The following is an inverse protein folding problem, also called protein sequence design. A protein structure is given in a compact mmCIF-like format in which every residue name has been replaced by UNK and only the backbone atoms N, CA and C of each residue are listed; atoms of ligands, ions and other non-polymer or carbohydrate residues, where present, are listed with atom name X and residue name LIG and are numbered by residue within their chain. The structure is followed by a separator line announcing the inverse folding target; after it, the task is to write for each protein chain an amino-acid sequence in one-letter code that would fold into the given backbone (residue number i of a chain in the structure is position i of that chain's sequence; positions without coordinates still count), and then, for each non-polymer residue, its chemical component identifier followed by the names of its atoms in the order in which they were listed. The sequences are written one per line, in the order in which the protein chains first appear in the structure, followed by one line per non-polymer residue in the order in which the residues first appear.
data_IF_773582702048
#
_entry.id   IF_773582702048
#
_cell.length_a   1.000
_cell.length_b   1.000
_cell.length_c   1.000
_cell.angle_alpha   90.00
_cell.angle_beta   90.00
_cell.angle_gamma   90.00
#
_symmetry.space_group_name_H-M   'P 1'
#
loop_
_entity.id
_entity.type
_entity.pdbx_description
1 polymer ?
#
# COMPACT_ATOMS: atom_id res chain seq x y z
N UNK A 1 -23.17 -15.91 -16.63
CA UNK A 1 -22.53 -15.97 -15.30
C UNK A 1 -22.94 -16.27 -14.26
N UNK A 2 -23.32 -17.72 -13.13
CA UNK A 2 -23.75 -17.92 -12.55
C UNK A 2 -22.43 -18.19 -11.34
N UNK A 3 -22.64 -17.23 -10.23
CA UNK A 3 -21.50 -17.29 -9.07
C UNK A 3 -22.10 -17.85 -8.03
N UNK A 4 -21.41 -19.29 -7.65
CA UNK A 4 -21.52 -19.69 -6.48
C UNK A 4 -22.38 -19.35 -5.11
N UNK A 5 -23.08 -19.61 -4.64
CA UNK A 5 -23.98 -19.05 -3.49
C UNK A 5 -23.18 -18.92 -2.14
N UNK A 6 -22.56 -17.48 -1.44
CA UNK A 6 -21.81 -17.63 -0.63
C UNK A 6 -22.25 -17.91 0.53
N UNK A 7 -21.23 -18.73 1.00
CA UNK A 7 -21.33 -19.72 2.36
C UNK A 7 -21.76 -19.07 4.00
N UNK A 8 -21.94 -17.33 3.72
CA UNK A 8 -22.23 -17.13 4.99
C UNK A 8 -23.39 -15.64 4.86
N UNK A 9 -24.08 -16.11 3.68
CA UNK A 9 -25.54 -15.23 3.39
C UNK A 9 -25.02 -14.28 2.36
N UNK A 10 -25.85 -13.60 1.45
CA UNK A 10 -25.65 -12.56 0.31
C UNK A 10 -26.75 -10.97 1.11
N UNK A 11 -26.82 -11.11 2.37
CA UNK A 11 -27.54 -9.40 2.85
C UNK A 11 -25.69 -8.45 2.54
N UNK A 12 -26.07 -8.06 2.34
CA UNK A 12 -25.26 -6.12 2.67
C UNK A 12 -24.33 -6.10 3.52
N UNK A 13 -25.24 -6.58 4.76
CA UNK A 13 -24.22 -6.40 6.17
C UNK A 13 -23.51 -7.94 6.32
N UNK A 14 -23.66 -8.86 5.83
CA UNK A 14 -22.83 -9.96 5.89
C UNK A 14 -21.53 -10.22 5.02
N UNK A 15 -21.77 -9.05 3.81
CA UNK A 15 -20.34 -8.87 3.29
C UNK A 15 -19.88 -7.65 3.91
N UNK A 16 -20.57 -6.45 4.34
CA UNK A 16 -19.42 -5.78 5.08
C UNK A 16 -18.88 -6.11 6.29
N UNK A 17 -19.70 -7.11 7.33
CA UNK A 17 -18.83 -7.66 8.01
C UNK A 17 -17.75 -8.91 7.89
N UNK A 18 -17.62 -9.48 7.05
CA UNK A 18 -16.47 -10.30 5.99
C UNK A 18 -15.52 -9.01 5.86
N UNK A 19 -15.77 -7.76 5.14
CA UNK A 19 -14.78 -7.36 4.77
C UNK A 19 -13.96 -6.55 5.74
N UNK A 20 -14.51 -6.25 6.81
CA UNK A 20 -14.24 -5.94 8.14
C UNK A 20 -13.45 -7.05 9.03
N UNK A 21 -13.71 -7.83 8.67
CA UNK A 21 -13.18 -9.16 9.68
C UNK A 21 -11.41 -9.41 8.65
N UNK A 22 -11.92 -9.80 7.20
CA UNK A 22 -10.49 -9.29 6.39
C UNK A 22 -9.43 -8.46 6.83
N UNK A 23 -10.20 -6.99 6.51
CA UNK A 23 -9.46 -5.90 7.26
C UNK A 23 -8.39 -6.07 8.15
N UNK A 24 -8.95 -6.83 9.43
CA UNK A 24 -8.42 -7.09 10.48
C UNK A 24 -7.66 -7.62 10.63
N UNK A 25 -7.96 -8.59 10.05
CA UNK A 25 -6.62 -9.62 9.93
C UNK A 25 -5.70 -9.33 8.89
N UNK A 26 -5.84 -8.76 8.01
CA UNK A 26 -4.88 -8.05 7.41
C UNK A 26 -4.05 -7.02 8.54
N UNK A 27 -4.47 -6.36 9.27
CA UNK A 27 -3.91 -5.23 10.00
C UNK A 27 -3.06 -6.36 10.86
N UNK A 28 -3.52 -7.26 11.75
CA UNK A 28 -2.90 -7.96 12.35
C UNK A 28 -1.83 -8.67 11.43
N UNK A 29 -1.69 -8.84 10.84
CA UNK A 29 -0.76 -9.92 10.20
C UNK A 29 0.33 -8.69 9.89
N UNK A 30 0.44 -7.23 9.23
CA UNK A 30 1.02 -6.30 9.65
C UNK A 30 1.73 -6.12 10.52
N UNK A 31 1.04 -5.61 11.80
CA UNK A 31 1.24 -5.77 13.14
C UNK A 31 2.50 -6.70 13.70
N UNK A 32 2.21 -7.85 12.99
CA UNK A 32 3.36 -8.90 13.81
C UNK A 32 4.33 -8.82 12.61
N UNK A 33 4.63 -8.03 11.52
CA UNK A 33 5.61 -8.13 10.81
C UNK A 33 6.76 -7.55 12.12
N UNK A 34 7.68 -8.56 12.55
CA UNK A 34 9.00 -8.26 12.81
C UNK A 34 9.90 -7.43 12.35
N UNK A 35 10.64 -6.25 12.31
CA UNK A 35 11.92 -5.72 11.84
C UNK A 35 12.95 -6.96 12.16
N UNK A 36 13.45 -8.05 11.30
CA UNK A 36 14.00 -9.02 11.42
C UNK A 36 15.66 -8.13 10.83
N UNK A 37 16.73 -7.56 11.33
CA UNK A 37 17.84 -7.14 11.46
C UNK A 37 18.83 -8.12 10.25
N UNK A 38 18.66 -9.13 10.10
CA UNK A 38 18.93 -9.96 9.35
C UNK A 38 18.33 -11.05 8.43
N UNK A 39 17.49 -9.80 7.35
CA UNK A 39 16.05 -10.34 6.78
C UNK A 39 17.59 -10.75 5.48
N UNK A 40 16.92 -11.45 4.53
CA UNK A 40 17.55 -11.64 3.34
C UNK A 40 17.12 -10.75 2.58
N UNK A 41 18.51 -10.37 1.25
CA UNK A 41 17.69 -9.40 0.50
C UNK A 41 17.58 -10.17 -0.63
N UNK A 42 16.04 -9.67 -0.58
CA UNK A 42 14.99 -9.91 -2.02
C UNK A 42 15.32 -9.09 -3.27
N UNK A 43 16.14 -9.49 -4.14
CA UNK A 43 16.06 -8.90 -5.23
C UNK A 43 15.47 -9.61 -6.76
N UNK A 44 14.79 -8.69 -7.11
CA UNK A 44 13.91 -8.63 -8.90
C UNK A 44 14.33 -8.47 -9.31
N UNK A 45 14.86 -9.45 -10.78
CA UNK A 45 15.33 -9.74 -12.05
C UNK A 45 14.51 -9.36 -12.99
N UNK A 46 15.09 -9.14 -14.13
CA UNK A 46 14.46 -8.92 -15.91
C UNK A 46 13.48 -10.16 -15.88
N UNK A 47 14.35 -11.42 -15.61
CA UNK A 47 13.46 -13.31 -15.73
C UNK A 47 12.33 -12.80 -14.86
N UNK A 48 12.11 -12.05 -13.53
CA UNK A 48 11.12 -12.32 -12.57
C UNK A 48 9.92 -11.44 -12.94
N UNK A 49 10.13 -10.34 -13.90
CA UNK A 49 9.05 -9.91 -14.44
C UNK A 49 7.92 -10.12 -15.47
N UNK A 50 8.50 -11.36 -15.72
CA UNK A 50 7.27 -12.26 -16.04
C UNK A 50 7.13 -13.41 -15.75
N UNK A 51 6.89 -13.28 -14.19
CA UNK A 51 6.53 -14.47 -13.14
C UNK A 51 5.05 -15.47 -13.58
N UNK A 52 5.37 -16.53 -13.40
CA UNK A 52 3.82 -17.34 -13.44
C UNK A 52 2.89 -16.42 -12.67
N UNK A 53 1.44 -16.47 -13.44
CA UNK A 53 0.06 -16.00 -13.26
C UNK A 53 -0.17 -16.71 -12.24
N UNK A 54 0.53 -16.57 -10.39
CA UNK A 54 0.14 -16.74 -9.40
C UNK A 54 -1.38 -15.88 -9.16
N UNK A 55 -2.35 -16.90 -8.38
CA UNK A 55 -3.58 -15.86 -7.79
C UNK A 55 -3.07 -15.35 -6.60
N UNK A 56 -1.70 -15.44 -6.45
CA UNK A 56 -1.76 -14.78 -4.83
C UNK A 56 -1.21 -13.15 -4.87
N UNK A 57 -1.74 -12.45 -5.03
CA UNK A 57 -1.81 -10.96 -4.77
C UNK A 57 -1.69 -10.74 -3.23
N UNK A 58 -0.11 -11.29 -2.88
CA UNK A 58 0.36 -10.88 -1.82
C UNK A 58 0.84 -9.96 -1.80
N UNK A 59 0.53 -8.73 -0.78
CA UNK A 59 0.97 -7.30 -0.51
C UNK A 59 2.56 -7.41 -0.47
N UNK A 60 3.87 -6.71 -1.03
CA UNK A 60 5.09 -6.56 -0.50
C UNK A 60 5.16 -5.67 0.74
N UNK A 61 5.94 -5.77 2.05
CA UNK A 61 5.89 -4.43 2.55
C UNK A 61 7.14 -4.09 2.49
N UNK A 62 7.49 -2.58 2.42
CA UNK A 62 8.94 -2.13 2.09
C UNK A 62 9.00 -1.25 3.10
N UNK A 63 10.92 -0.90 3.68
CA UNK A 63 11.05 0.35 4.26
C UNK A 63 11.49 1.01 3.32
N UNK A 64 11.26 2.42 3.63
CA UNK A 64 11.89 3.30 2.52
C UNK A 64 12.03 4.67 3.14
N UNK A 65 13.17 5.33 2.70
CA UNK A 65 13.23 7.28 2.94
C UNK A 65 12.08 7.99 2.59
N UNK A 66 10.71 8.15 2.86
CA UNK A 66 10.33 9.67 1.96
C UNK A 66 10.35 10.91 2.64
N UNK A 67 10.66 11.80 1.83
CA UNK A 67 10.90 13.24 2.33
C UNK A 67 11.94 13.16 3.47
N UNK A 68 12.74 12.54 3.99
CA UNK A 68 14.10 12.46 4.52
C UNK A 68 13.48 11.38 5.57
N UNK A 69 12.05 10.71 5.74
CA UNK A 69 11.17 10.22 6.74
C UNK A 69 11.36 8.70 6.48
N UNK A 70 11.70 8.10 7.65
CA UNK A 70 12.01 6.46 7.51
C UNK A 70 10.51 6.12 7.59
N UNK A 71 9.72 5.45 6.46
CA UNK A 71 9.00 5.01 6.48
C UNK A 71 9.07 3.27 6.24
N UNK A 72 8.49 3.11 7.85
CA UNK A 72 8.41 2.07 7.89
C UNK A 72 7.89 0.82 7.73
N UNK A 73 6.25 0.70 7.18
CA UNK A 73 5.25 0.09 5.82
C UNK A 73 5.15 0.37 4.70
N UNK A 74 5.11 0.32 3.67
CA UNK A 74 5.13 0.74 2.40
C UNK A 74 4.25 -0.19 1.54
N UNK A 75 3.29 -0.71 1.76
CA UNK A 75 2.49 -1.65 0.64
C UNK A 75 2.80 -1.46 -0.36
N UNK A 76 3.35 -2.58 -1.21
CA UNK A 76 3.50 -2.62 -2.82
C UNK A 76 2.12 -3.58 -2.97
N UNK A 77 1.07 -3.12 -3.88
CA UNK A 77 0.07 -3.84 -4.53
C UNK A 77 0.46 -3.41 -6.07
N UNK A 78 0.54 -4.44 -7.01
CA UNK A 78 0.60 -4.83 -8.19
C UNK A 78 -0.80 -4.21 -9.04
N UNK A 79 -1.74 -4.30 -8.66
CA UNK A 79 -2.89 -3.97 -9.10
C UNK A 79 -3.62 -2.48 -8.30
N UNK A 80 -2.92 -2.10 -7.91
CA UNK A 80 -3.18 -0.58 -7.68
C UNK A 80 -2.50 0.75 -8.64
N UNK A 81 -3.34 2.00 -9.00
CA UNK A 81 -3.14 2.49 -9.93
C UNK A 81 -2.67 3.67 -9.46
N UNK A 82 -2.88 4.16 -8.15
CA UNK A 82 -2.67 5.37 -6.86
C UNK A 82 -1.31 4.79 -5.93
N UNK A 83 -0.33 5.61 -6.07
CA UNK A 83 0.33 5.90 -4.72
C UNK A 83 -0.27 6.29 -3.71
N UNK A 84 -0.84 5.91 -2.28
CA UNK A 84 -1.64 6.56 -1.15
C UNK A 84 -0.70 6.81 -0.04
N UNK A 85 -0.62 8.15 0.42
CA UNK A 85 -0.09 8.63 1.39
C UNK A 85 -1.30 8.67 3.24
N UNK A 86 -0.79 7.54 3.68
CA UNK A 86 -1.96 7.86 4.87
C UNK A 86 -1.63 9.30 5.63
N UNK A 87 -3.16 10.04 5.80
CA UNK A 87 -2.80 11.26 6.64
C UNK A 87 -2.11 11.39 7.99
N UNK A 88 -2.21 10.24 8.73
CA UNK A 88 -1.99 10.26 10.03
C UNK A 88 0.23 10.13 9.69
N UNK A 89 0.78 9.51 8.42
CA UNK A 89 1.84 9.19 8.60
C UNK A 89 2.34 10.52 8.00
N UNK A 90 1.19 11.48 7.17
CA UNK A 90 1.66 12.57 6.94
C UNK A 90 1.74 13.51 7.32
N UNK A 91 0.99 13.68 8.44
CA UNK A 91 1.25 14.76 9.80
C UNK A 91 2.33 14.33 11.12
N UNK A 92 2.76 12.91 11.35
CA UNK A 92 3.84 12.21 11.76
C UNK A 92 5.08 12.42 10.76
N UNK A 93 5.11 12.88 9.69
CA UNK A 93 6.53 13.60 9.03
C UNK A 93 7.11 15.14 9.18
N UNK A 94 6.12 15.70 10.11
CA UNK A 94 6.08 17.34 9.77
C UNK A 94 6.72 17.99 9.12
N UNK A 95 6.17 17.72 7.78
CA UNK A 95 6.80 17.85 6.43
C UNK A 95 6.80 19.71 6.12
N UNK A 96 6.13 19.85 7.35
CA UNK A 96 6.02 21.82 7.05
C UNK A 96 5.16 22.61 5.97
N UNK A 97 5.80 23.59 5.04
CA UNK A 97 5.29 24.37 4.24
C UNK A 97 4.97 23.15 3.24
N UNK A 98 5.03 21.84 2.78
CA UNK A 98 5.01 21.31 1.76
C UNK A 98 3.77 21.77 0.87
N UNK A 99 3.59 21.86 -0.29
CA UNK A 99 2.14 21.94 -0.86
C UNK A 99 1.81 21.12 -1.46
N UNK A 100 0.46 21.06 -0.52
CA UNK A 100 -0.56 20.51 -1.00
C UNK A 100 -1.27 21.03 -1.85
N UNK A 101 -1.42 19.92 -3.03
CA UNK A 101 -2.62 19.83 -4.32
C UNK A 101 -3.86 19.52 -4.13
N UNK A 102 -4.67 20.30 -4.30
CA UNK A 102 -5.93 19.79 -3.85
C UNK A 102 -6.92 18.64 -5.59
N UNK A 103 -7.44 17.98 -4.75
CA UNK A 103 -7.71 16.64 -5.62
C UNK A 103 -9.07 16.42 -5.82
N UNK A 104 -9.60 16.72 -6.54
CA UNK A 104 -11.49 16.06 -6.74
C UNK A 104 -11.70 14.37 -7.31
N UNK A 105 -10.07 14.00 -7.63
CA UNK A 105 -10.72 12.75 -8.28
C UNK A 105 -10.64 12.02 -7.04
N UNK A 106 -11.45 11.03 -7.35
CA UNK A 106 -12.05 9.88 -5.94
C UNK A 106 -11.46 8.69 -6.68
N UNK A 107 -10.50 7.97 -5.77
CA UNK A 107 -9.92 6.46 -6.08
C UNK A 107 -11.16 5.28 -5.59
N UNK A 108 -11.32 4.43 -6.04
CA UNK A 108 -12.07 3.03 -6.73
C UNK A 108 -11.85 1.52 -6.02
N UNK A 109 -12.06 1.88 -4.63
CA UNK A 109 -11.23 0.53 -4.25
C UNK A 109 -12.16 -0.82 -4.65
N UNK A 110 -11.47 -1.80 -4.66
CA UNK A 110 -11.94 -3.16 -4.94
C UNK A 110 -13.46 -3.47 -4.57
N UNK A 111 -13.33 -2.88 -2.90
CA UNK A 111 -15.12 -3.46 -2.18
C UNK A 111 -16.25 -2.38 -2.80
N UNK A 112 -15.69 -1.25 -4.12
CA UNK A 112 -17.01 -0.48 -4.21
C UNK A 112 -17.12 0.87 -3.41
N UNK A 113 -16.13 0.92 -2.34
CA UNK A 113 -15.55 2.22 -1.15
C UNK A 113 -15.39 3.01 -2.13
N UNK A 114 -15.75 4.71 -2.39
CA UNK A 114 -15.10 5.56 -3.07
C UNK A 114 -14.61 6.46 -2.18
N UNK A 115 -12.95 6.40 -2.05
CA UNK A 115 -12.30 7.06 -1.06
C UNK A 115 -11.81 8.54 -1.58
N UNK A 116 -12.20 9.75 -1.18
CA UNK A 116 -11.79 11.10 -1.87
C UNK A 116 -10.69 11.03 -0.78
N UNK A 117 -9.27 11.67 -1.60
CA UNK A 117 -8.16 11.92 -1.14
C UNK A 117 -8.41 13.40 -0.39
N UNK A 118 -7.85 13.67 0.70
CA UNK A 118 -7.44 15.03 0.99
C UNK A 118 -6.58 15.88 0.26
N UNK A 119 -5.70 16.01 -0.38
CA UNK A 119 -4.84 16.60 -1.16
C UNK A 119 -4.10 15.11 -1.84
N UNK A 120 -2.74 15.94 -2.77
CA UNK A 120 -2.25 15.34 -3.38
C UNK A 120 -1.05 16.04 -3.15
N UNK A 121 0.75 15.40 -2.75
CA UNK A 121 1.97 15.78 -2.71
C UNK A 121 3.08 14.88 -3.39
N UNK A 122 3.58 15.68 -4.37
CA UNK A 122 5.00 15.35 -4.40
C UNK A 122 5.77 15.18 -3.46
N UNK A 123 6.56 13.96 -2.88
CA UNK A 123 7.56 14.17 -2.16
C UNK A 123 9.04 12.63 -2.85
N UNK A 124 9.99 13.01 -2.24
CA UNK A 124 11.50 12.75 -2.69
C UNK A 124 11.71 10.59 -2.00
N UNK A 125 11.04 9.99 -2.79
CA UNK A 125 11.56 8.66 -2.23
C UNK A 125 12.33 8.15 -2.19
N UNK A 126 13.05 7.43 -1.45
CA UNK A 126 14.56 6.88 -1.54
C UNK A 126 14.99 5.64 -1.18
N UNK A 127 15.17 4.58 -2.16
CA UNK A 127 15.10 3.24 -1.85
C UNK A 127 16.51 2.78 -1.69
N UNK A 128 17.10 1.40 -0.97
CA UNK A 128 18.10 0.98 -1.51
C UNK A 128 19.23 1.47 -0.65
N UNK A 129 20.47 0.95 -0.44
CA UNK A 129 21.61 1.55 1.07
C UNK A 129 23.26 1.73 0.12
N UNK A 130 23.66 2.42 0.40
CA UNK A 130 25.32 2.71 -0.06
C UNK A 130 24.95 3.08 -1.45
N UNK A 131 25.58 1.84 -2.34
CA UNK A 131 25.74 2.43 -3.96
C UNK A 131 24.71 1.90 -4.59
N UNK A 132 23.91 1.07 -4.17
CA UNK A 132 22.40 1.00 -4.70
C UNK A 132 21.17 1.81 -4.35
N UNK A 133 21.81 2.65 -3.70
CA UNK A 133 20.29 3.64 -3.08
C UNK A 133 19.85 4.82 -4.60
N UNK A 134 18.84 4.62 -4.85
CA UNK A 134 17.80 5.59 -5.87
C UNK A 134 16.67 6.34 -5.48
N UNK A 135 17.12 7.61 -5.93
CA UNK A 135 15.88 8.26 -5.68
C UNK A 135 14.84 8.52 -6.63
N UNK A 136 13.36 8.36 -6.61
CA UNK A 136 12.37 9.24 -7.17
C UNK A 136 11.40 10.01 -6.58
N UNK A 137 10.39 10.67 -7.45
CA UNK A 137 9.41 11.10 -6.91
C UNK A 137 8.24 10.45 -6.79
N UNK A 138 7.79 10.63 -5.58
CA UNK A 138 6.85 9.84 -5.23
C UNK A 138 5.37 10.87 -5.41
N UNK A 139 4.40 10.40 -6.25
CA UNK A 139 2.96 11.16 -5.83
C UNK A 139 1.98 10.33 -5.20
N UNK A 140 1.33 11.09 -4.24
CA UNK A 140 0.61 10.46 -3.22
C UNK A 140 -0.60 11.50 -2.70
#
# INVERSE_FOLDING_TARGET
MIAGRPSGGDSHQARKSRAREAHQIAIKEVLDIETMEDAPIIQFGRAERSGPQTTHNDALVITATIANYEVGRIFIYFETSADILFGETYDQMQLGDVSLEKVNTSLYEFAGEVVHPRDMVSLPLVMGRGTTRKTCLLNS
#
